data_IF_056777709028
#
_entry.id   IF_056777709028
#
_cell.length_a   1.000
_cell.length_b   1.000
_cell.length_c   1.000
_cell.angle_alpha   90.00
_cell.angle_beta   90.00
_cell.angle_gamma   90.00
#
_symmetry.space_group_name_H-M   'P 1'
#
loop_
_entity.id
_entity.type
_entity.pdbx_description
1 polymer ?
#
# COMPACT_ATOMS: atom_id res chain seq x y z
N UNK A 1 11.22 -11.59 0.00
CA UNK A 1 11.32 -10.63 1.33
C UNK A 1 10.00 -11.28 2.11
N UNK A 2 10.69 -11.71 3.54
CA UNK A 2 9.54 -11.95 4.46
C UNK A 2 9.70 -11.58 5.78
N UNK A 3 9.05 -10.99 6.61
CA UNK A 3 9.07 -10.36 7.88
C UNK A 3 7.49 -10.70 8.56
N UNK A 4 8.25 -10.81 9.78
CA UNK A 4 7.28 -11.31 11.19
C UNK A 4 7.63 -10.00 12.15
N UNK A 5 6.90 -9.62 12.68
CA UNK A 5 6.23 -8.67 13.62
C UNK A 5 5.42 -9.47 15.07
N UNK A 6 6.04 -9.37 15.99
CA UNK A 6 5.54 -9.23 17.51
C UNK A 6 5.15 -8.27 18.34
N UNK A 7 4.38 -7.83 18.51
CA UNK A 7 4.21 -6.49 19.27
C UNK A 7 2.97 -6.40 20.60
N UNK A 8 3.73 -6.57 22.00
CA UNK A 8 2.79 -6.53 23.12
C UNK A 8 2.65 -5.32 23.77
N UNK A 9 1.82 -4.57 23.91
CA UNK A 9 1.72 -3.71 25.11
C UNK A 9 0.30 -3.94 25.73
N UNK A 10 0.66 -3.33 27.31
CA UNK A 10 -0.47 -4.00 27.98
C UNK A 10 -1.76 -4.63 27.78
N UNK A 11 -2.42 -4.55 27.07
CA UNK A 11 -3.84 -5.14 27.25
C UNK A 11 -3.85 -5.29 25.70
N UNK A 12 -2.89 -5.17 24.84
CA UNK A 12 -2.84 -5.09 23.38
C UNK A 12 -1.95 -6.51 22.94
N UNK A 13 -2.56 -7.24 22.01
CA UNK A 13 -1.21 -8.31 21.45
C UNK A 13 -1.58 -8.35 19.73
N UNK A 14 -0.17 -7.71 19.23
CA UNK A 14 -0.13 -7.66 17.84
C UNK A 14 0.73 -8.55 16.96
N UNK A 15 0.02 -9.32 15.93
CA UNK A 15 1.02 -10.06 15.10
C UNK A 15 0.64 -10.38 13.59
N UNK A 16 2.21 -9.88 13.19
CA UNK A 16 2.04 -8.97 11.87
C UNK A 16 3.18 -10.09 10.56
N UNK A 17 2.23 -10.65 9.83
CA UNK A 17 3.35 -11.71 8.56
C UNK A 17 2.95 -10.18 7.49
N UNK A 18 4.34 -10.13 6.80
CA UNK A 18 4.31 -9.61 5.39
C UNK A 18 5.39 -10.53 4.52
N UNK A 19 4.80 -10.48 3.19
CA UNK A 19 5.53 -11.68 2.16
C UNK A 19 5.48 -10.77 1.25
N UNK A 20 7.02 -10.46 0.31
CA UNK A 20 6.87 -9.78 -0.85
C UNK A 20 8.22 -10.55 -1.86
N UNK A 21 7.45 -10.48 -2.98
CA UNK A 21 7.86 -11.23 -4.09
C UNK A 21 8.24 -10.12 -5.22
N UNK A 22 8.86 -9.89 -5.71
CA UNK A 22 9.45 -9.21 -7.03
C UNK A 22 10.26 -9.75 -8.19
N UNK A 23 10.12 -9.69 -9.44
CA UNK A 23 11.10 -9.88 -10.23
C UNK A 23 10.44 -8.80 -11.64
N UNK A 24 12.23 -8.61 -11.86
CA UNK A 24 12.73 -7.55 -12.94
C UNK A 24 13.05 -7.90 -13.79
N UNK A 25 13.20 -7.43 -15.13
CA UNK A 25 13.78 -7.61 -16.57
C UNK A 25 13.77 -6.76 -17.26
N UNK A 26 14.52 -6.68 -18.51
CA UNK A 26 14.95 -5.25 -18.88
C UNK A 26 13.46 -4.25 -19.36
N UNK A 27 12.51 -5.04 -19.32
CA UNK A 27 11.19 -4.52 -20.01
C UNK A 27 9.77 -4.57 -19.03
N UNK A 28 9.86 -4.92 -18.06
CA UNK A 28 8.80 -5.62 -17.64
C UNK A 28 9.15 -5.92 -15.80
N UNK A 29 8.46 -5.24 -14.86
CA UNK A 29 8.24 -5.60 -13.53
C UNK A 29 7.14 -5.93 -13.32
N UNK A 30 7.60 -7.09 -12.35
CA UNK A 30 6.01 -7.65 -11.57
C UNK A 30 6.76 -8.08 -10.07
N UNK A 31 5.57 -7.49 -8.93
CA UNK A 31 4.99 -7.31 -7.56
C UNK A 31 3.83 -8.37 -7.62
N UNK A 32 4.36 -8.64 -5.86
CA UNK A 32 3.36 -9.43 -4.96
C UNK A 32 3.41 -8.91 -4.15
N UNK A 33 2.85 -8.13 -3.07
CA UNK A 33 2.72 -8.51 -1.84
C UNK A 33 1.84 -8.67 -0.98
N UNK A 34 1.96 -9.54 0.25
CA UNK A 34 0.67 -9.86 1.20
C UNK A 34 1.04 -9.00 2.00
N UNK A 35 0.06 -8.97 3.44
CA UNK A 35 0.47 -8.65 4.64
C UNK A 35 -0.90 -8.79 5.53
N UNK A 36 -0.89 -9.52 6.68
CA UNK A 36 -1.56 -9.72 7.74
C UNK A 36 -1.69 -9.11 8.92
N UNK A 37 -1.91 -8.50 9.39
CA UNK A 37 -2.33 -8.07 10.85
C UNK A 37 -3.42 -8.80 11.55
N UNK A 38 -3.10 -9.30 12.63
CA UNK A 38 -3.85 -9.59 13.92
C UNK A 38 -3.57 -8.86 15.21
N UNK A 39 -4.73 -8.39 15.53
CA UNK A 39 -4.45 -7.61 16.44
C UNK A 39 -5.83 -8.24 17.76
N UNK A 40 -4.86 -8.57 19.00
CA UNK A 40 -6.32 -9.10 20.03
C UNK A 40 -6.06 -7.52 20.98
N UNK A 41 -7.17 -7.43 22.09
CA UNK A 41 -7.37 -6.36 22.79
C UNK A 41 -8.16 -6.97 23.95
N UNK A 42 -7.81 -6.86 25.24
CA UNK A 42 -8.54 -7.25 25.71
C UNK A 42 -10.32 -6.97 25.92
N UNK A 43 -10.45 -5.78 26.20
CA UNK A 43 -11.51 -4.71 25.95
C UNK A 43 -12.32 -4.58 24.63
N UNK A 44 -12.01 -5.27 23.20
CA UNK A 44 -12.11 -4.68 22.55
C UNK A 44 -12.48 -5.59 21.26
N UNK A 45 -12.11 -6.97 22.04
CA UNK A 45 -11.95 -8.55 20.95
C UNK A 45 -10.85 -8.35 20.25
N UNK A 46 -11.05 -9.24 19.04
CA UNK A 46 -10.06 -9.44 17.71
C UNK A 46 -9.97 -9.05 16.68
N UNK A 47 -9.25 -8.33 16.12
CA UNK A 47 -9.15 -7.40 14.68
C UNK A 47 -8.09 -8.40 13.79
N UNK A 48 -8.88 -8.32 12.38
CA UNK A 48 -7.96 -8.80 11.11
C UNK A 48 -8.15 -7.95 10.17
N UNK A 49 -6.26 -7.55 9.63
CA UNK A 49 -6.49 -6.87 8.29
C UNK A 49 -5.63 -7.62 7.57
N UNK A 50 -6.44 -7.80 6.05
CA UNK A 50 -5.59 -8.34 5.28
C UNK A 50 -5.41 -7.94 3.79
N UNK A 51 -4.10 -7.41 3.42
CA UNK A 51 -3.92 -6.89 2.35
C UNK A 51 -3.24 -7.58 0.97
N UNK A 52 -3.66 -8.36 -0.18
CA UNK A 52 -3.01 -8.14 -1.18
C UNK A 52 -2.79 -7.19 -1.95
N UNK A 53 -1.76 -6.95 -2.39
CA UNK A 53 -1.62 -6.14 -3.61
C UNK A 53 -0.53 -7.04 -4.78
N UNK A 54 -0.82 -6.56 -5.86
CA UNK A 54 0.51 -7.21 -7.32
C UNK A 54 -0.32 -5.83 -8.28
N UNK A 55 1.23 -6.10 -8.83
CA UNK A 55 1.57 -5.02 -9.44
C UNK A 55 2.08 -5.42 -11.05
N UNK A 56 1.98 -5.49 -11.81
CA UNK A 56 2.31 -5.60 -13.29
C UNK A 56 2.66 -4.37 -14.41
N UNK A 57 4.05 -3.83 -14.37
CA UNK A 57 4.63 -2.67 -15.15
C UNK A 57 5.54 -2.95 -16.63
N UNK A 58 4.87 -2.34 -17.47
CA UNK A 58 5.87 -3.03 -19.00
C UNK A 58 6.10 -1.51 -19.20
N UNK A 59 7.75 -1.27 -19.78
CA UNK A 59 7.91 -0.20 -20.38
C UNK A 59 7.75 -0.15 -21.58
N UNK A 60 7.16 1.00 -21.97
CA UNK A 60 6.78 0.98 -23.47
C UNK A 60 8.80 1.83 -24.29
N UNK A 61 8.68 3.47 -23.95
CA UNK A 61 9.80 4.21 -24.68
C UNK A 61 9.84 5.05 -23.76
N UNK A 62 10.67 6.02 -23.89
CA UNK A 62 11.13 7.16 -23.39
C UNK A 62 11.05 7.12 -21.73
N UNK A 63 10.71 6.59 -21.08
CA UNK A 63 10.43 6.67 -19.66
C UNK A 63 8.94 6.26 -19.83
N UNK A 64 8.48 6.03 -20.52
CA UNK A 64 6.52 5.76 -20.32
C UNK A 64 6.23 4.54 -19.98
N UNK A 65 5.87 4.07 -19.87
CA UNK A 65 5.12 2.44 -19.21
C UNK A 65 3.21 2.28 -18.78
N UNK A 66 2.72 1.35 -18.94
CA UNK A 66 1.65 0.84 -18.42
C UNK A 66 1.81 -0.05 -17.29
N UNK A 67 0.92 0.33 -16.57
CA UNK A 67 0.45 -0.67 -15.20
C UNK A 67 -0.60 -0.97 -14.99
N UNK A 68 -0.90 -2.02 -14.76
CA UNK A 68 -1.69 -3.37 -14.36
C UNK A 68 -1.73 -3.26 -12.60
N UNK A 69 -3.00 -3.53 -11.95
CA UNK A 69 -3.04 -3.38 -10.51
C UNK A 69 -3.97 -4.07 -10.06
N UNK A 70 -4.15 -5.07 -9.16
CA UNK A 70 -4.74 -5.61 -8.89
C UNK A 70 -4.78 -5.58 -6.49
N UNK A 71 -5.94 -5.28 -6.33
CA UNK A 71 -5.46 -5.56 -5.08
C UNK A 71 -6.63 -5.79 -4.29
N UNK A 72 -6.50 -6.51 -3.13
CA UNK A 72 -7.42 -6.82 -2.30
C UNK A 72 -7.50 -6.24 -0.97
N UNK A 73 -8.19 -5.66 0.06
CA UNK A 73 -7.84 -5.85 1.42
C UNK A 73 -9.15 -6.35 1.71
N UNK A 74 -9.08 -6.70 3.24
CA UNK A 74 -9.90 -7.18 4.42
C UNK A 74 -9.81 -6.32 5.61
N UNK A 75 -10.69 -5.57 6.45
CA UNK A 75 -10.67 -5.01 7.43
C UNK A 75 -11.50 -4.94 8.38
N UNK A 76 -11.37 -5.94 9.48
CA UNK A 76 -12.56 -5.76 10.53
C UNK A 76 -12.91 -4.30 11.10
N UNK A 77 -11.67 -3.70 11.24
CA UNK A 77 -11.99 -1.89 12.05
C UNK A 77 -12.98 -1.00 10.86
N UNK A 78 -12.59 -1.72 9.71
CA UNK A 78 -14.11 -0.94 8.88
C UNK A 78 -15.27 -1.72 8.34
N UNK A 79 -15.03 -3.02 9.10
CA UNK A 79 -16.13 -3.55 8.86
C UNK A 79 -16.25 -4.03 7.46
N UNK A 80 -15.25 -4.06 7.08
CA UNK A 80 -14.93 -4.40 5.80
C UNK A 80 -14.15 -6.01 5.66
N UNK A 81 -15.46 -6.87 4.65
CA UNK A 81 -15.33 -8.03 4.87
C UNK A 81 -14.10 -8.43 3.31
N UNK A 82 -14.36 -7.38 2.35
CA UNK A 82 -13.54 -7.85 1.36
C UNK A 82 -13.75 -6.59 0.57
N UNK A 83 -12.74 -5.96 0.15
CA UNK A 83 -12.68 -5.09 -1.13
C UNK A 83 -11.51 -5.71 -2.48
N UNK A 84 -12.13 -5.46 -3.51
CA UNK A 84 -11.05 -5.73 -4.36
C UNK A 84 -11.20 -4.80 -5.44
N UNK A 85 -10.05 -4.22 -5.99
CA UNK A 85 -9.48 -2.89 -6.92
C UNK A 85 -8.80 -4.03 -7.96
N UNK A 86 -9.36 -2.90 -9.44
CA UNK A 86 -8.43 -3.63 -10.68
C UNK A 86 -8.39 -2.33 -11.01
N UNK A 87 -6.98 -1.96 -11.67
CA UNK A 87 -7.02 -0.69 -12.11
C UNK A 87 -5.80 -0.85 -13.45
N UNK A 88 -5.84 -0.06 -14.39
CA UNK A 88 -4.79 0.04 -15.36
C UNK A 88 -4.57 1.45 -15.66
N UNK A 89 -3.26 1.72 -15.95
CA UNK A 89 -2.90 3.01 -15.82
C UNK A 89 -1.94 3.44 -16.95
N UNK A 90 -1.36 4.44 -17.58
CA UNK A 90 -0.51 5.22 -17.98
C UNK A 90 0.24 5.92 -17.11
N UNK A 91 1.92 5.87 -17.35
CA UNK A 91 2.79 6.54 -16.48
C UNK A 91 4.16 6.66 -17.25
N UNK A 92 4.88 7.67 -16.39
CA UNK A 92 5.90 8.20 -16.62
C UNK A 92 6.92 7.91 -15.60
N UNK A 93 7.80 7.83 -16.03
CA UNK A 93 9.39 8.35 -15.44
C UNK A 93 9.59 9.65 -15.30
N UNK A 94 8.90 10.24 -14.22
CA UNK A 94 9.46 12.04 -13.93
C UNK A 94 11.03 11.83 -13.94
N UNK A 95 11.78 11.27 -12.53
CA UNK A 95 13.07 11.29 -12.58
C UNK A 95 13.10 9.72 -12.42
N UNK A 96 14.50 9.55 -12.99
CA UNK A 96 15.06 8.01 -13.20
C UNK A 96 16.46 8.21 -13.69
N UNK A 97 17.14 7.98 -12.13
CA UNK A 97 18.50 8.05 -11.92
C UNK A 97 18.95 7.02 -11.26
N UNK A 98 20.46 6.69 -10.82
CA UNK A 98 20.73 5.75 -10.02
C UNK A 98 20.54 5.89 -7.98
N UNK A 99 20.17 7.00 -7.91
CA UNK A 99 19.93 7.68 -6.72
C UNK A 99 18.42 7.50 -6.37
N UNK A 100 17.47 8.05 -7.90
CA UNK A 100 15.82 8.43 -7.30
C UNK A 100 15.08 7.85 -8.60
N UNK A 101 14.23 7.29 -8.24
CA UNK A 101 13.30 6.98 -9.41
C UNK A 101 11.80 7.35 -8.89
N UNK A 102 10.72 8.32 -9.62
CA UNK A 102 9.89 8.80 -9.53
C UNK A 102 9.18 9.10 -10.75
N UNK A 103 7.53 8.27 -10.20
CA UNK A 103 7.11 8.08 -11.02
C UNK A 103 5.84 8.86 -11.22
N UNK A 104 4.88 9.01 -12.23
CA UNK A 104 3.28 9.58 -11.87
C UNK A 104 2.95 8.69 -13.07
N UNK A 105 1.63 9.07 -12.34
CA UNK A 105 0.35 7.78 -13.50
C UNK A 105 -1.33 7.99 -13.19
N UNK A 106 -2.04 8.05 -14.48
CA UNK A 106 -2.83 8.36 -14.35
C UNK A 106 -3.91 7.05 -15.30
N UNK A 107 -4.94 6.81 -14.72
CA UNK A 107 -5.76 5.74 -15.43
C UNK A 107 -7.08 5.74 -15.23
N UNK A 108 -7.83 4.25 -15.20
CA UNK A 108 -8.99 3.92 -14.60
C UNK A 108 -8.97 2.48 -13.85
N UNK A 109 -9.93 2.50 -12.85
CA UNK A 109 -9.87 1.12 -12.14
C UNK A 109 -11.38 0.99 -11.78
N UNK A 110 -11.74 -0.09 -11.15
CA UNK A 110 -13.06 -0.83 -11.15
C UNK A 110 -12.54 -1.15 -9.41
N UNK A 111 -13.39 -0.81 -8.22
CA UNK A 111 -13.59 -0.66 -7.06
C UNK A 111 -14.68 -1.32 -6.72
N UNK A 112 -15.10 -2.87 -6.30
CA UNK A 112 -15.89 -3.42 -5.54
C UNK A 112 -15.96 -3.90 -4.37
N UNK A 113 -17.16 -3.62 -3.24
CA UNK A 113 -16.45 -3.81 -1.71
C UNK A 113 -17.55 -4.04 -0.89
N UNK A 114 -17.33 -5.38 -0.27
CA UNK A 114 -18.25 -5.96 0.48
C UNK A 114 -18.23 -5.79 1.76
N UNK A 115 -19.36 -5.70 2.42
CA UNK A 115 -19.39 -5.03 4.51
C UNK A 115 -19.62 -6.25 5.04
N UNK A 116 -19.61 -6.35 6.45
CA UNK A 116 -19.89 -7.39 7.27
C UNK A 116 -21.69 -7.23 7.18
N UNK A 117 -22.30 -6.13 7.06
CA UNK A 117 -23.84 -5.39 7.49
C UNK A 117 -24.44 -6.61 6.19
N UNK A 118 -23.92 -6.62 5.09
CA UNK A 118 -23.76 -7.24 3.85
C UNK A 118 -24.33 -6.03 2.75
N UNK A 119 -24.07 -4.85 2.86
CA UNK A 119 -23.82 -4.11 2.09
C UNK A 119 -22.74 -3.95 1.07
N UNK A 120 -23.47 -3.63 -0.21
CA UNK A 120 -22.00 -3.63 -1.50
C UNK A 120 -22.19 -2.71 -2.22
N UNK A 121 -20.96 -2.34 -2.60
CA UNK A 121 -20.56 -1.48 -3.57
C UNK A 121 -20.12 -1.61 -4.35
N UNK A 122 -20.32 -1.12 -5.45
CA UNK A 122 -19.11 -1.26 -6.63
C UNK A 122 -19.41 0.25 -7.61
N UNK A 123 -17.82 0.82 -7.93
CA UNK A 123 -18.12 1.39 -8.54
C UNK A 123 -16.29 1.36 -9.28
N UNK A 124 -16.68 2.68 -10.92
CA UNK A 124 -15.38 2.83 -11.58
C UNK A 124 -14.95 4.11 -10.84
N UNK A 125 -13.35 4.02 -11.03
CA UNK A 125 -12.72 4.76 -10.18
C UNK A 125 -11.72 5.61 -11.61
N UNK A 126 -11.44 6.98 -11.18
CA UNK A 126 -9.95 7.39 -12.13
C UNK A 126 -9.03 6.81 -11.15
N UNK A 127 -7.62 6.83 -11.74
CA UNK A 127 -6.44 6.49 -10.82
C UNK A 127 -5.45 7.24 -11.12
N UNK A 128 -5.18 8.34 -9.99
CA UNK A 128 -3.66 9.33 -10.33
C UNK A 128 -2.97 8.91 -9.14
N UNK A 129 -1.42 8.53 -9.24
CA UNK A 129 -0.73 8.32 -8.26
C UNK A 129 0.90 8.76 -9.04
N UNK A 130 1.20 8.86 -7.48
CA UNK A 130 3.00 9.38 -7.75
C UNK A 130 3.68 8.22 -6.70
N UNK A 131 4.46 7.73 -7.47
CA UNK A 131 5.50 6.83 -6.88
C UNK A 131 7.07 7.06 -6.71
N UNK A 132 7.41 7.32 -5.46
CA UNK A 132 9.24 7.53 -5.25
C UNK A 132 9.63 5.99 -5.27
N UNK A 133 9.57 5.51 -5.82
CA UNK A 133 10.13 3.61 -6.22
C UNK A 133 11.65 3.76 -5.15
N UNK A 134 12.33 4.83 -5.05
CA UNK A 134 13.57 4.72 -4.28
C UNK A 134 14.11 6.20 -4.46
N UNK A 135 14.55 6.74 -3.39
CA UNK A 135 15.50 7.71 -3.25
C UNK A 135 16.74 7.38 -2.10
N UNK A 136 18.10 7.25 -2.46
CA UNK A 136 19.18 6.31 -2.08
C UNK A 136 20.24 7.52 -1.62
N UNK A 137 20.08 7.39 -0.14
CA UNK A 137 21.22 8.64 0.38
C UNK A 137 22.66 7.66 0.69
N UNK A 138 23.73 8.50 0.56
CA UNK A 138 25.17 7.66 0.80
C UNK A 138 25.48 7.67 2.05
N UNK A 139 24.79 8.86 2.51
CA UNK A 139 25.45 9.41 3.85
C UNK A 139 24.35 10.25 5.08
N UNK A 140 24.06 9.85 5.58
CA UNK A 140 23.48 8.21 6.40
C UNK A 140 23.17 7.46 5.05
N UNK A 141 23.66 6.13 5.38
CA UNK A 141 23.46 4.90 3.63
C UNK A 141 21.28 4.92 4.48
N UNK A 142 20.68 5.90 3.77
CA UNK A 142 19.58 5.66 3.83
C UNK A 142 18.66 5.15 2.32
N UNK A 143 17.24 4.34 2.41
CA UNK A 143 16.41 3.94 1.58
C UNK A 143 15.34 4.88 1.93
N UNK A 144 14.82 5.28 1.23
CA UNK A 144 13.18 5.94 1.06
C UNK A 144 12.37 5.59 -0.22
N UNK A 145 11.44 4.94 0.41
CA UNK A 145 10.15 5.02 -0.68
C UNK A 145 8.53 5.93 -0.62
N UNK A 146 7.77 5.91 -1.29
CA UNK A 146 6.91 6.89 -1.16
C UNK A 146 5.54 6.34 -2.20
N UNK A 147 4.28 6.11 -1.77
CA UNK A 147 3.26 5.96 -3.24
C UNK A 147 2.35 6.68 -2.03
N UNK A 148 1.65 7.43 -3.51
CA UNK A 148 0.49 8.44 -2.78
C UNK A 148 -0.72 7.95 -3.89
N UNK A 149 -1.83 7.74 -3.75
CA UNK A 149 -2.71 7.08 -5.21
C UNK A 149 -4.26 7.77 -4.63
N UNK A 150 -5.19 8.83 -5.73
CA UNK A 150 -6.67 9.20 -5.42
C UNK A 150 -7.02 8.95 -6.59
N UNK A 151 -7.96 8.29 -5.64
CA UNK A 151 -8.83 7.43 -6.97
C UNK A 151 -10.52 8.05 -6.61
N UNK A 152 -10.49 9.08 -7.26
CA UNK A 152 -12.17 9.78 -7.68
C UNK A 152 -12.96 9.29 -8.28
N UNK A 153 -13.75 9.01 -7.67
CA UNK A 153 -15.59 8.80 -8.74
C UNK A 153 -15.70 9.50 -10.12
N UNK A 154 -15.85 9.57 -11.16
CA UNK A 154 -15.98 10.20 -12.61
C UNK A 154 -17.19 10.55 -12.35
N UNK A 155 -18.53 9.76 -11.80
CA UNK A 155 -20.02 9.93 -11.49
C UNK A 155 -20.34 11.08 -10.56
N UNK A 156 -19.23 11.37 -9.12
CA UNK A 156 -19.55 12.13 -8.20
C UNK A 156 -17.87 12.18 -7.38
N UNK A 157 -17.10 13.54 -8.15
CA UNK A 157 -16.47 13.81 -7.52
C UNK A 157 -16.38 14.34 -6.20
N UNK A 158 -17.40 14.05 -5.54
CA UNK A 158 -17.49 14.63 -4.11
C UNK A 158 -16.88 13.31 -3.42
N UNK A 159 -16.87 12.30 -3.77
CA UNK A 159 -16.57 11.18 -3.37
C UNK A 159 -15.38 10.64 -4.27
N UNK A 160 -14.34 10.39 -2.96
CA UNK A 160 -12.83 9.77 -3.53
C UNK A 160 -12.09 9.42 -2.39
N UNK A 161 -11.16 8.48 -2.75
CA UNK A 161 -10.09 7.67 -1.72
C UNK A 161 -8.72 8.13 -2.01
N UNK A 162 -7.92 8.09 -1.16
CA UNK A 162 -6.68 8.69 -0.84
C UNK A 162 -6.09 7.54 -0.28
N UNK A 163 -4.98 7.03 -0.97
CA UNK A 163 -4.26 6.05 -0.46
C UNK A 163 -2.71 6.39 -0.34
N UNK A 164 -1.97 6.86 1.07
CA UNK A 164 -0.77 6.62 0.77
C UNK A 164 0.17 6.14 1.63
N UNK A 165 1.48 5.27 1.47
CA UNK A 165 2.38 4.44 2.04
C UNK A 165 3.82 5.31 1.54
N UNK A 166 4.75 5.43 3.02
CA UNK A 166 5.85 6.40 3.05
C UNK A 166 6.26 4.19 3.86
N UNK A 167 7.90 4.22 3.11
CA UNK A 167 8.55 3.09 3.45
C UNK A 167 10.08 4.06 3.89
N UNK A 168 11.03 3.44 5.24
CA UNK A 168 12.45 4.20 5.06
C UNK A 168 12.85 3.02 5.48
N UNK A 169 14.09 2.59 5.59
CA UNK A 169 15.02 1.83 5.89
C UNK A 169 16.41 2.84 5.77
N UNK A 170 17.09 2.70 7.30
CA UNK A 170 18.47 3.36 7.68
C UNK A 170 19.44 2.19 7.53
N UNK A 171 20.28 1.86 7.32
CA UNK A 171 21.37 1.29 7.47
C UNK A 171 22.26 1.38 8.84
N UNK A 172 21.70 0.79 9.76
CA UNK A 172 22.69 1.18 11.26
C UNK A 172 24.27 0.68 11.12
N UNK A 173 24.46 -0.13 11.11
CA UNK A 173 25.70 -1.35 10.98
C UNK A 173 25.48 -2.24 9.98
N UNK A 174 26.57 -2.53 9.28
CA UNK A 174 27.00 -3.82 8.04
C UNK A 174 25.71 -3.86 7.55
N UNK A 175 25.19 -4.80 8.57
CA UNK A 175 23.74 -5.90 7.96
C UNK A 175 23.06 -5.88 8.88
N UNK A 176 22.92 -4.60 9.80
CA UNK A 176 21.81 -4.38 10.56
C UNK A 176 21.08 -2.76 10.03
N UNK A 177 19.91 -2.91 9.76
CA UNK A 177 19.16 -1.79 9.13
C UNK A 177 17.66 -1.39 10.61
N UNK A 178 17.46 -0.42 10.33
CA UNK A 178 16.32 0.69 11.46
C UNK A 178 14.91 0.35 10.01
N UNK A 179 13.95 -0.14 9.75
CA UNK A 179 12.97 0.28 9.03
C UNK A 179 12.06 0.58 9.53
N UNK A 180 11.10 1.83 8.81
CA UNK A 180 10.38 2.55 9.53
C UNK A 180 8.63 2.42 8.20
N UNK A 181 7.68 2.29 8.28
CA UNK A 181 6.58 1.94 7.53
C UNK A 181 5.46 2.91 7.82
N UNK A 182 4.75 4.01 7.17
CA UNK A 182 3.61 4.61 7.65
C UNK A 182 2.57 4.57 6.41
N UNK A 183 1.47 3.63 6.62
CA UNK A 183 0.21 4.04 5.87
C UNK A 183 -0.97 4.98 6.02
N UNK A 184 -1.86 5.27 5.52
CA UNK A 184 -2.53 5.94 5.10
C UNK A 184 -4.03 5.59 4.42
N UNK A 185 -4.97 5.24 4.97
CA UNK A 185 -6.15 4.94 3.77
C UNK A 185 -7.23 6.03 3.78
N UNK A 186 -7.68 7.14 3.52
CA UNK A 186 -9.05 8.10 3.72
C UNK A 186 -10.14 7.67 2.50
N UNK A 187 -11.40 7.90 3.40
CA UNK A 187 -12.32 7.85 2.28
C UNK A 187 -13.31 8.75 2.47
N UNK A 188 -13.44 9.27 1.57
CA UNK A 188 -14.86 10.69 1.85
C UNK A 188 -16.29 10.34 2.16
N UNK A 189 -16.29 9.23 1.63
CA UNK A 189 -17.85 8.52 1.91
C UNK A 189 -17.40 6.81 2.46
N UNK A 190 -17.55 6.88 3.90
CA UNK A 190 -17.25 5.68 4.16
C UNK A 190 -18.51 4.75 4.41
N UNK A 191 -18.88 3.22 4.04
CA UNK A 191 -20.11 2.91 3.75
C UNK A 191 -21.37 2.71 4.58
N UNK A 192 -20.69 3.19 6.00
CA UNK A 192 -21.34 3.06 6.98
C UNK A 192 -21.53 4.39 7.70
N UNK A 193 -22.85 5.07 7.69
CA UNK A 193 -23.25 6.24 7.90
C UNK A 193 -22.77 6.24 9.71
N UNK A 194 -21.61 7.49 10.01
CA UNK A 194 -20.55 8.15 10.81
C UNK A 194 -19.76 6.93 10.99
N UNK A 195 -19.54 5.68 10.28
CA UNK A 195 -17.80 5.10 10.04
C UNK A 195 -16.96 6.10 9.91
N UNK A 196 -15.84 4.87 10.18
CA UNK A 196 -14.37 5.54 10.40
C UNK A 196 -13.39 5.72 8.68
N UNK A 197 -13.53 7.29 8.28
CA UNK A 197 -13.28 7.99 6.94
C UNK A 197 -11.56 7.26 7.05
N UNK A 198 -11.08 7.27 7.94
CA UNK A 198 -9.46 7.23 8.19
C UNK A 198 -8.71 5.66 8.84
N UNK A 199 -8.19 5.46 8.18
CA UNK A 199 -7.35 3.96 8.72
C UNK A 199 -5.92 4.09 8.75
N UNK A 200 -4.96 4.55 9.50
CA UNK A 200 -3.86 4.58 9.42
C UNK A 200 -2.38 3.94 10.48
N UNK A 201 -1.59 3.54 10.07
CA UNK A 201 -0.97 2.91 10.90
C UNK A 201 0.96 3.01 10.30
N UNK A 202 1.89 2.52 11.44
CA UNK A 202 2.66 2.92 11.10
C UNK A 202 3.72 1.46 12.18
N UNK A 203 4.47 1.07 11.37
CA UNK A 203 5.21 -0.31 11.60
C UNK A 203 7.06 0.28 11.58
N UNK A 204 7.55 0.13 13.04
CA UNK A 204 9.23 0.33 13.18
C UNK A 204 9.50 -1.32 13.33
N UNK A 205 10.80 -1.31 12.65
CA UNK A 205 11.56 -3.19 12.84
C UNK A 205 12.85 -3.01 12.55
N UNK A 206 13.64 -3.83 13.29
CA UNK A 206 14.94 -4.21 12.88
C UNK A 206 14.94 -5.16 12.46
N UNK A 207 15.70 -5.04 10.99
CA UNK A 207 16.10 -6.09 10.85
C UNK A 207 17.91 -6.72 10.40
N UNK A 208 17.97 -7.36 9.75
CA UNK A 208 19.64 -7.97 9.25
C UNK A 208 19.56 -8.85 7.77
N UNK A 209 20.35 -8.25 6.89
CA UNK A 209 20.64 -8.45 5.84
C UNK A 209 22.21 -9.24 5.31
N UNK A 210 21.69 -10.42 4.31
CA UNK A 210 22.78 -11.43 4.43
C UNK A 210 23.20 -11.70 3.05
#
# INVERSE_FOLDING_TARGET
NFGLTVLRAKDTRQFSLGVNSSYSADTYYAEASYTTFYTTDNASGSSYRDFLNTTYQREISGGWFFTGMFNTARNDALQLDLRYNLNAALGKDIINNDNAVLQALAGFGYVSENYEDGFERSAGEAVFGLKLKTLELESPRLSLTAEAFLYPRPEDLDVYRIEAKTGMNLNLVRNVFWGLSFFDSYTSEPAITGGVKNDYGMVSSLGVSW
#
